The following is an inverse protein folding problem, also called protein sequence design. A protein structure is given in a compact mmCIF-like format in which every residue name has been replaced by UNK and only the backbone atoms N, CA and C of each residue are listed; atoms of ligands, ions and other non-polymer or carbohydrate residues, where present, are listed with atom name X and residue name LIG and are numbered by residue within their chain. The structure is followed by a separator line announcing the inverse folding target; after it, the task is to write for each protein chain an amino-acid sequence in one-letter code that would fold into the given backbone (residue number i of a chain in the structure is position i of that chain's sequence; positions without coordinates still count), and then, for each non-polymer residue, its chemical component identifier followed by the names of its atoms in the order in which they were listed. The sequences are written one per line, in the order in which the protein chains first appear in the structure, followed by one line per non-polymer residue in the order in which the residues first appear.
data_IF_760309529613
#
_entry.id   IF_760309529613
#
_cell.length_a   1.000
_cell.length_b   1.000
_cell.length_c   1.000
_cell.angle_alpha   90.00
_cell.angle_beta   90.00
_cell.angle_gamma   90.00
#
_symmetry.space_group_name_H-M   'P 1'
#
loop_
_entity.id
_entity.type
_entity.pdbx_description
1 polymer ?
#
# COMPACT_ATOMS: atom_id res chain seq x y z
N UNK A 1 -12.63 -13.31 24.67
CA UNK A 1 -13.38 -13.28 23.41
C UNK A 1 -13.80 -11.88 23.07
N UNK A 2 -15.01 -11.43 24.13
CA UNK A 2 -15.59 -10.16 24.14
C UNK A 2 -14.96 -9.27 23.58
N UNK A 3 -13.68 -8.77 24.62
CA UNK A 3 -12.65 -7.91 24.52
C UNK A 3 -12.15 -7.75 23.09
N UNK A 4 -11.71 -8.79 22.16
CA UNK A 4 -11.13 -8.96 21.07
C UNK A 4 -12.62 -8.36 19.72
N UNK A 5 -13.61 -9.31 20.07
CA UNK A 5 -14.91 -8.68 19.40
C UNK A 5 -15.29 -7.05 19.20
N UNK A 6 -15.07 -6.74 20.79
CA UNK A 6 -15.53 -5.02 21.01
C UNK A 6 -14.35 -4.50 20.26
N UNK A 7 -13.06 -4.68 19.96
CA UNK A 7 -12.01 -4.22 19.04
C UNK A 7 -12.05 -3.78 17.73
N UNK A 8 -12.37 -5.51 17.62
CA UNK A 8 -12.56 -5.70 16.02
C UNK A 8 -14.20 -4.64 15.18
N UNK A 9 -15.20 -4.27 15.94
CA UNK A 9 -16.46 -4.03 15.56
C UNK A 9 -15.69 -2.21 15.63
N UNK A 10 -15.02 -1.71 16.57
CA UNK A 10 -14.23 -0.61 16.69
C UNK A 10 -13.59 -0.19 15.32
N UNK A 11 -12.65 -0.83 14.75
CA UNK A 11 -11.90 -1.00 13.94
C UNK A 11 -12.36 -1.17 12.69
N UNK A 12 -13.61 -1.48 12.26
CA UNK A 12 -14.53 -1.51 11.38
C UNK A 12 -15.19 -0.15 11.13
N UNK A 13 -15.71 -0.12 12.10
CA UNK A 13 -15.85 1.46 11.48
C UNK A 13 -15.22 2.62 11.50
N UNK A 14 -13.72 2.50 12.19
CA UNK A 14 -13.05 3.34 12.60
C UNK A 14 -12.31 3.67 11.00
N UNK A 15 -12.09 2.13 10.20
CA UNK A 15 -11.71 1.66 8.51
C UNK A 15 -12.63 2.27 7.78
N UNK A 16 -14.23 2.26 7.83
CA UNK A 16 -14.67 2.72 6.92
C UNK A 16 -15.34 4.25 6.92
N UNK A 17 -14.85 5.18 8.37
CA UNK A 17 -14.89 6.31 8.60
C UNK A 17 -13.56 7.15 7.36
N UNK A 18 -12.31 6.21 7.65
CA UNK A 18 -10.77 6.95 7.21
C UNK A 18 -11.55 6.79 5.75
N UNK A 19 -11.97 5.26 5.03
CA UNK A 19 -12.12 5.17 3.93
C UNK A 19 -12.91 6.26 3.35
N UNK A 20 -14.23 6.65 4.19
CA UNK A 20 -15.22 7.66 3.54
C UNK A 20 -14.09 9.01 3.75
N UNK A 21 -13.67 9.47 4.58
CA UNK A 21 -12.58 10.58 5.02
C UNK A 21 -11.19 10.56 3.66
N UNK A 22 -10.67 9.47 3.19
CA UNK A 22 -9.72 9.67 1.92
C UNK A 22 -10.55 10.02 0.71
N UNK A 23 -11.48 9.25 0.64
CA UNK A 23 -12.11 8.90 -0.83
C UNK A 23 -12.78 10.93 -0.95
N UNK A 24 -13.74 11.51 0.11
CA UNK A 24 -14.05 12.75 -0.09
C UNK A 24 -13.14 13.84 0.14
N UNK A 25 -12.28 14.33 0.62
CA UNK A 25 -11.58 15.31 1.47
C UNK A 25 -9.95 14.82 1.21
N UNK A 26 -9.23 14.22 1.12
CA UNK A 26 -8.09 14.05 0.40
C UNK A 26 -7.49 15.30 0.38
N UNK A 27 -7.58 15.60 -0.57
CA UNK A 27 -7.07 17.02 -0.98
C UNK A 27 -7.43 17.82 -0.46
N UNK A 28 -8.04 18.10 0.45
CA UNK A 28 -8.19 19.04 1.46
C UNK A 28 -7.49 19.12 2.68
N UNK A 29 -6.66 17.93 2.71
CA UNK A 29 -6.29 17.46 3.83
C UNK A 29 -4.55 18.04 3.94
N UNK A 30 -4.69 18.82 5.13
CA UNK A 30 -2.79 19.27 5.52
C UNK A 30 -1.77 17.92 5.54
N UNK A 31 -0.96 18.13 6.03
CA UNK A 31 0.92 16.91 5.53
C UNK A 31 0.60 16.03 6.53
N UNK A 32 0.29 16.63 7.94
CA UNK A 32 0.27 16.05 8.70
C UNK A 32 -0.86 15.44 9.33
N UNK A 33 -2.53 15.70 8.31
CA UNK A 33 -3.49 14.94 8.56
C UNK A 33 -3.45 13.66 7.55
N UNK A 34 -2.69 13.31 6.87
CA UNK A 34 -2.19 12.56 5.94
C UNK A 34 -1.20 11.62 6.32
N UNK A 35 -0.46 12.07 7.31
CA UNK A 35 0.32 11.10 7.91
C UNK A 35 -0.33 10.38 8.75
N UNK A 36 -0.79 11.07 9.81
CA UNK A 36 -1.95 10.88 10.72
C UNK A 36 -3.07 9.27 10.49
N UNK A 37 -3.07 9.78 8.88
CA UNK A 37 -4.32 9.12 8.40
C UNK A 37 -3.25 7.39 7.89
N UNK A 38 -2.52 7.77 7.60
CA UNK A 38 -1.22 6.67 7.28
C UNK A 38 -1.29 6.08 8.31
N UNK A 39 -1.35 6.54 9.71
CA UNK A 39 -0.58 5.55 10.87
C UNK A 39 -1.62 5.26 11.28
N UNK A 40 -2.58 5.29 11.79
CA UNK A 40 -3.73 5.10 12.17
C UNK A 40 -4.26 3.72 11.16
N UNK A 41 -4.36 3.92 9.95
CA UNK A 41 -4.45 2.63 9.02
C UNK A 41 -3.25 1.29 9.07
N UNK A 42 -1.61 2.12 9.33
CA UNK A 42 -1.21 1.04 9.91
C UNK A 42 -1.17 0.28 10.44
N UNK A 43 -1.17 1.12 12.10
CA UNK A 43 -1.62 0.50 13.41
C UNK A 43 -3.03 -0.39 13.45
N UNK A 44 -4.09 -0.32 12.65
CA UNK A 44 -5.16 -1.31 12.64
C UNK A 44 -4.65 -2.13 11.74
N UNK A 45 -4.03 -2.23 10.64
CA UNK A 45 -3.45 -3.20 9.64
C UNK A 45 -2.39 -4.27 10.66
N UNK A 46 -1.51 -3.64 11.19
CA UNK A 46 -0.36 -4.46 12.35
C UNK A 46 -1.74 -5.27 13.57
N UNK A 47 -2.50 -4.63 14.13
CA UNK A 47 -3.38 -5.38 14.99
C UNK A 47 -4.19 -5.91 14.39
N UNK A 48 -4.76 -6.26 13.23
CA UNK A 48 -5.43 -7.75 12.40
C UNK A 48 -4.29 -8.27 12.26
N UNK A 49 -3.05 -8.04 11.07
CA UNK A 49 -1.85 -9.08 11.00
C UNK A 49 -1.56 -9.75 12.36
N UNK A 50 -1.39 -9.32 13.57
CA UNK A 50 -0.95 -9.61 14.62
C UNK A 50 -1.69 -10.75 14.99
N UNK A 51 -2.93 -10.69 14.81
CA UNK A 51 -4.14 -11.59 15.25
C UNK A 51 -4.44 -13.09 13.88
N UNK A 52 -3.96 -12.80 12.85
CA UNK A 52 -3.86 -13.34 12.01
C UNK A 52 -2.79 -13.65 11.86
N UNK A 53 -1.55 -13.86 12.28
CA UNK A 53 -0.60 -14.06 11.98
C UNK A 53 -0.15 -15.79 11.77
N UNK A 54 0.65 -15.83 10.79
CA UNK A 54 0.84 -17.77 10.46
C UNK A 54 1.05 -18.43 11.35
N UNK A 55 1.36 -17.98 12.30
CA UNK A 55 1.08 -19.08 13.95
C UNK A 55 -0.07 -19.24 13.98
N UNK A 56 -0.62 -17.90 14.41
CA UNK A 56 -1.87 -18.01 15.30
C UNK A 56 -2.91 -18.40 14.41
N UNK A 57 -3.21 -18.45 12.80
CA UNK A 57 -3.74 -19.13 11.60
C UNK A 57 -3.73 -21.13 11.81
N UNK A 58 -2.27 -20.85 11.96
CA UNK A 58 -2.07 -22.32 12.11
C UNK A 58 -2.53 -23.25 13.45
N UNK A 59 -2.50 -22.91 14.27
CA UNK A 59 -3.13 -22.93 15.34
C UNK A 59 -4.57 -23.29 16.04
N UNK A 60 -5.43 -22.20 15.27
CA UNK A 60 -6.59 -21.83 15.16
C UNK A 60 -7.20 -23.38 14.30
N UNK A 61 -6.41 -23.69 12.89
CA UNK A 61 -6.87 -24.67 12.26
C UNK A 61 -6.59 -26.32 12.46
N UNK A 62 -5.51 -26.42 13.58
CA UNK A 62 -5.94 -27.74 14.84
C UNK A 62 -6.64 -27.55 15.32
N UNK A 63 -7.20 -26.06 16.33
CA UNK A 63 -7.57 -26.32 17.36
C UNK A 63 -9.47 -26.00 17.74
N UNK A 64 -9.72 -25.79 16.35
CA UNK A 64 -11.40 -24.88 16.54
C UNK A 64 -12.53 -25.75 15.29
N UNK A 65 -13.24 -26.15 15.52
CA UNK A 65 -14.65 -26.19 14.53
C UNK A 65 -14.69 -24.83 14.42
N UNK A 66 -15.25 -25.10 13.19
CA UNK A 66 -15.41 -23.83 12.23
C UNK A 66 -16.15 -22.55 12.57
N UNK A 67 -17.09 -22.54 13.78
CA UNK A 67 -17.95 -22.19 14.14
C UNK A 67 -17.57 -20.68 14.92
N UNK A 68 -16.47 -21.08 15.86
CA UNK A 68 -15.48 -19.91 16.69
C UNK A 68 -14.18 -19.01 16.22
N UNK A 69 -14.57 -19.46 14.69
CA UNK A 69 -13.36 -17.90 14.11
C UNK A 69 -13.86 -16.62 13.89
N UNK A 70 -13.54 -15.44 14.47
CA UNK A 70 -13.97 -14.67 14.73
C UNK A 70 -14.48 -13.46 13.32
N UNK A 71 -15.54 -13.75 12.35
CA UNK A 71 -16.12 -13.43 11.48
C UNK A 71 -15.53 -12.03 10.73
N UNK A 72 -14.96 -11.93 9.96
CA UNK A 72 -14.45 -10.49 9.55
C UNK A 72 -13.15 -10.45 9.43
N UNK A 73 -11.94 -11.01 10.40
CA UNK A 73 -10.82 -9.93 10.54
C UNK A 73 -9.85 -10.23 9.08
N UNK A 74 -9.96 -11.47 8.64
CA UNK A 74 -9.14 -11.85 7.78
C UNK A 74 -9.72 -10.86 6.64
N UNK A 75 -10.72 -10.36 6.44
CA UNK A 75 -11.85 -9.29 5.89
C UNK A 75 -11.43 -8.11 5.54
N UNK A 76 -11.36 -7.82 6.56
CA UNK A 76 -10.56 -6.47 7.66
C UNK A 76 -9.64 -5.98 7.41
N UNK A 77 -8.82 -7.08 7.46
CA UNK A 77 -6.94 -7.24 7.11
C UNK A 77 -6.94 -6.51 5.96
N UNK A 78 -7.98 -7.64 4.68
CA UNK A 78 -7.63 -7.39 3.33
C UNK A 78 -8.42 -5.77 2.93
N UNK A 79 -9.39 -5.34 3.26
CA UNK A 79 -9.89 -3.97 3.18
C UNK A 79 -9.41 -2.96 3.28
N UNK A 80 -8.35 -3.21 5.04
CA UNK A 80 -7.46 -2.09 5.07
C UNK A 80 -6.01 -2.08 4.48
N UNK A 81 -5.63 -3.36 3.60
CA UNK A 81 -4.57 -3.39 2.95
C UNK A 81 -5.00 -2.49 1.35
N UNK A 82 -6.10 -2.89 0.84
CA UNK A 82 -6.82 -2.21 0.17
C UNK A 82 -6.58 -0.51 -0.13
N UNK A 83 -7.38 0.17 1.61
CA UNK A 83 -6.99 1.36 1.46
C UNK A 83 -5.73 2.28 1.48
N UNK A 84 -5.45 1.21 2.71
CA UNK A 84 -3.86 2.10 2.64
C UNK A 84 -2.77 1.77 1.68
N UNK A 85 -2.97 0.72 1.00
CA UNK A 85 -2.20 1.27 -0.58
C UNK A 85 -2.49 2.58 -1.35
N UNK A 86 -3.85 2.33 -1.37
CA UNK A 86 -4.32 3.62 -2.32
C UNK A 86 -4.30 4.80 -1.64
N UNK A 87 -4.30 4.62 -0.39
CA UNK A 87 -3.39 6.22 0.17
C UNK A 87 -2.06 6.87 -0.04
N UNK A 88 -1.48 5.30 0.04
CA UNK A 88 0.03 5.87 0.13
C UNK A 88 0.33 5.99 -1.73
N UNK A 89 -0.22 5.26 -2.85
CA UNK A 89 -0.44 5.48 -3.98
C UNK A 89 -0.85 6.81 -4.13
N UNK A 90 -2.06 7.86 -3.92
CA UNK A 90 -2.20 8.85 -4.34
C UNK A 90 -1.00 9.79 -3.56
N UNK A 91 -0.42 9.75 -2.90
CA UNK A 91 0.27 10.72 -2.29
C UNK A 91 1.73 10.48 -2.77
N UNK A 92 1.98 9.22 -3.55
CA UNK A 92 3.50 9.01 -4.13
C UNK A 92 3.21 8.67 -5.31
N UNK A 93 1.90 9.67 -6.16
CA UNK A 93 1.65 9.22 -7.86
C UNK A 93 1.84 11.05 -7.78
N UNK A 94 3.19 11.58 -8.56
CA UNK A 94 3.26 12.87 -9.58
C UNK A 94 2.67 13.43 -10.14
N UNK A 95 1.49 13.86 -10.02
CA UNK A 95 0.18 14.84 -11.32
C UNK A 95 1.76 14.93 -12.45
N UNK A 96 1.45 14.52 -13.00
CA UNK A 96 2.49 15.49 -14.43
C UNK A 96 2.34 16.74 -14.33
N UNK A 97 3.40 17.23 -13.91
CA UNK A 97 3.92 18.99 -14.18
C UNK A 97 3.06 19.27 -15.47
N UNK A 98 1.97 19.81 -15.79
CA UNK A 98 1.87 20.37 -16.88
C UNK A 98 3.18 21.61 -17.56
N UNK A 99 4.18 20.84 -17.63
CA UNK A 99 5.06 21.83 -18.41
C UNK A 99 4.86 22.10 -19.99
N UNK A 100 4.80 23.10 -20.01
CA UNK A 100 5.26 23.88 -21.19
C UNK A 100 4.33 24.00 -22.43
N UNK A 101 2.79 24.96 -22.35
CA UNK A 101 2.59 25.30 -23.60
C UNK A 101 3.79 26.30 -24.49
N UNK A 102 4.20 25.89 -25.80
CA UNK A 102 4.80 26.81 -26.21
C UNK A 102 4.21 28.26 -26.58
N UNK A 103 4.48 29.25 -25.97
CA UNK A 103 3.69 30.33 -26.41
C UNK A 103 4.55 30.80 -27.03
N UNK A 104 4.28 30.90 -28.68
CA UNK A 104 4.62 31.42 -29.88
C UNK A 104 3.96 33.01 -29.46
N UNK A 105 5.43 34.00 -29.90
CA UNK A 105 5.37 35.36 -29.84
C UNK A 105 4.93 35.97 -30.65
N UNK A 106 4.01 36.49 -30.88
CA UNK A 106 3.99 38.14 -31.63
C UNK A 106 3.99 39.25 -30.63
N UNK A 107 4.83 40.32 -31.31
CA UNK A 107 5.11 41.79 -30.88
C UNK A 107 4.12 42.83 -30.75
N UNK A 108 4.10 43.63 -29.36
CA UNK A 108 4.25 45.38 -29.51
C UNK A 108 4.40 45.28 -28.52
N UNK A 109 5.30 46.93 -28.66
CA UNK A 109 5.58 47.65 -27.65
C UNK A 109 4.99 48.70 -26.86
N UNK A 110 5.08 49.03 -25.66
CA UNK A 110 4.85 50.24 -25.45
C UNK A 110 5.30 50.69 -23.83
N UNK A 111 6.13 51.68 -23.69
CA UNK A 111 6.41 51.78 -22.04
C UNK A 111 5.67 52.82 -21.10
N UNK A 112 6.04 52.16 -20.23
CA UNK A 112 6.24 53.26 -18.88
C UNK A 112 6.74 53.17 -17.79
N UNK A 113 7.23 53.50 -16.66
CA UNK A 113 8.04 53.19 -15.66
C UNK A 113 7.18 53.26 -14.32
N UNK A 114 7.14 52.41 -13.58
CA UNK A 114 7.49 52.87 -12.08
C UNK A 114 7.48 51.61 -10.89
N UNK A 115 8.62 51.82 -10.21
CA UNK A 115 9.27 50.55 -8.95
C UNK A 115 7.98 50.48 -8.22
N UNK A 116 7.75 49.69 -7.53
CA UNK A 116 6.75 49.18 -6.60
C UNK A 116 7.30 47.45 -5.79
N UNK A 117 8.28 47.43 -4.67
CA UNK A 117 8.55 46.93 -3.95
C UNK A 117 7.09 46.02 -3.56
N UNK A 118 6.37 44.76 -3.75
CA UNK A 118 6.53 43.79 -2.41
C UNK A 118 5.85 42.33 -2.50
N UNK A 119 6.47 41.42 -2.09
CA UNK A 119 5.77 40.92 -1.43
C UNK A 119 4.50 39.63 -1.62
N UNK A 120 4.73 38.45 -2.07
CA UNK A 120 4.51 37.60 -2.03
C UNK A 120 5.31 35.98 -2.57
N UNK A 121 5.88 34.68 -1.68
CA UNK A 121 5.82 33.83 -1.50
C UNK A 121 5.29 32.72 -2.57
N UNK A 122 5.56 32.52 -3.57
CA UNK A 122 5.55 31.59 -4.27
C UNK A 122 6.59 30.25 -4.25
N UNK A 123 7.39 29.83 -3.01
CA UNK A 123 8.61 28.65 -3.22
C UNK A 123 8.10 28.12 -1.85
N UNK A 124 7.47 28.46 -1.35
CA UNK A 124 7.05 27.37 0.14
C UNK A 124 6.54 26.11 -0.12
N UNK A 125 5.67 25.55 -0.56
CA UNK A 125 4.99 24.20 -0.97
C UNK A 125 5.40 23.16 -1.43
N UNK A 126 6.86 23.30 -2.08
CA UNK A 126 7.18 22.08 -2.71
C UNK A 126 7.88 20.87 -1.56
N UNK A 127 8.67 21.90 -0.92
CA UNK A 127 9.23 21.13 0.17
C UNK A 127 8.57 20.02 1.19
N UNK A 128 7.47 21.01 1.59
CA UNK A 128 6.20 20.06 2.46
C UNK A 128 6.06 18.57 1.44
N UNK A 129 5.56 18.95 0.04
CA UNK A 129 4.91 17.78 -0.23
C UNK A 129 5.88 17.28 -0.97
N UNK A 130 7.30 17.21 -1.32
CA UNK A 130 8.28 16.34 -1.11
C UNK A 130 8.39 15.58 -0.04
N UNK A 131 8.54 16.13 1.14
CA UNK A 131 8.87 15.20 2.42
C UNK A 131 7.73 14.36 2.34
N UNK A 132 6.61 15.03 2.27
CA UNK A 132 5.06 13.50 2.58
C UNK A 132 5.32 12.54 1.86
N UNK A 133 5.81 12.91 0.32
CA UNK A 133 6.04 12.12 -0.28
C UNK A 133 6.95 10.70 -0.32
N UNK A 134 8.15 11.60 0.21
CA UNK A 134 8.89 10.60 0.66
C UNK A 134 8.67 9.82 1.97
N UNK A 135 8.23 10.22 2.85
CA UNK A 135 7.15 9.51 4.06
C UNK A 135 6.39 8.25 3.59
N UNK A 136 5.23 8.51 2.29
CA UNK A 136 4.16 7.50 1.71
C UNK A 136 5.53 6.72 1.17
N UNK A 137 6.12 7.10 0.48
CA UNK A 137 7.31 6.02 -0.45
C UNK A 137 7.47 5.10 0.76
N UNK A 138 8.34 5.70 1.55
CA UNK A 138 9.04 4.61 2.96
C UNK A 138 7.99 3.35 3.06
N UNK A 139 6.84 4.11 3.31
CA UNK A 139 5.57 3.53 4.18
C UNK A 139 5.07 1.93 3.10
N UNK A 140 4.59 2.85 1.71
CA UNK A 140 4.63 1.48 1.04
C UNK A 140 5.78 0.79 0.23
N UNK A 141 6.75 0.60 0.27
CA UNK A 141 7.66 -0.04 0.47
C UNK A 141 8.21 -1.17 1.48
N UNK A 142 8.00 -0.51 2.98
CA UNK A 142 8.29 -1.06 3.78
C UNK A 142 7.02 -1.94 3.72
N UNK A 143 5.79 -2.03 3.42
CA UNK A 143 4.71 -2.53 3.69
C UNK A 143 4.42 -3.51 2.69
N UNK A 144 4.75 -3.42 1.59
CA UNK A 144 4.69 -4.33 0.56
C UNK A 144 6.15 -5.68 0.43
N UNK A 145 7.14 -4.56 1.16
CA UNK A 145 8.27 -6.00 1.25
C UNK A 145 7.94 -6.85 2.37
N UNK A 146 7.09 -6.17 2.95
CA UNK A 146 7.04 -6.89 4.82
C UNK A 146 5.95 -8.06 4.36
N UNK A 147 4.86 -7.78 3.64
CA UNK A 147 3.77 -8.98 3.12
C UNK A 147 4.58 -10.12 2.16
N UNK A 148 5.18 -9.25 1.01
CA UNK A 148 6.18 -10.56 0.51
C UNK A 148 6.92 -11.34 1.18
N UNK A 149 7.64 -10.46 2.16
CA UNK A 149 8.63 -11.19 2.95
C UNK A 149 7.97 -12.76 3.38
N UNK A 150 6.70 -12.16 4.34
CA UNK A 150 5.83 -12.81 4.84
C UNK A 150 5.62 -14.22 4.46
N UNK A 151 4.71 -13.90 2.99
CA UNK A 151 4.30 -14.82 1.97
C UNK A 151 5.49 -16.06 1.25
N UNK A 152 6.79 -15.34 1.55
CA UNK A 152 7.60 -15.95 -0.02
C UNK A 152 8.27 -17.02 1.86
N UNK A 153 8.70 -16.84 3.02
CA UNK A 153 9.12 -17.59 3.93
C UNK A 153 7.95 -18.87 4.58
N UNK A 154 6.79 -18.69 3.85
CA UNK A 154 5.81 -19.70 4.21
C UNK A 154 5.93 -21.16 3.44
N UNK A 155 5.95 -20.34 2.06
CA UNK A 155 6.61 -21.28 1.03
C UNK A 155 7.88 -21.85 0.99
N UNK A 156 8.66 -21.48 1.70
CA UNK A 156 10.01 -22.14 2.39
C UNK A 156 10.08 -23.18 3.42
N UNK A 157 9.28 -23.17 4.41
CA UNK A 157 9.40 -24.04 5.29
C UNK A 157 9.46 -25.76 4.67
N UNK A 158 10.47 -26.14 4.40
CA UNK A 158 10.64 -27.67 4.28
C UNK A 158 10.47 -27.93 6.16
N UNK A 159 9.92 -28.58 6.00
CA UNK A 159 10.12 -29.89 7.07
C UNK A 159 9.22 -30.14 8.49
N UNK A 160 8.62 -29.54 8.87
CA UNK A 160 7.83 -29.50 10.33
C UNK A 160 6.36 -29.23 10.53
N UNK A 161 5.82 -29.17 9.44
CA UNK A 161 4.23 -29.37 9.32
C UNK A 161 3.81 -29.58 8.51
N UNK A 162 2.39 -30.63 8.77
CA UNK A 162 1.31 -31.25 7.54
C UNK A 162 1.60 -30.39 6.17
N UNK A 163 1.76 -30.70 5.17
CA UNK A 163 1.87 -29.66 4.35
C UNK A 163 0.42 -29.28 3.60
N UNK A 164 -0.76 -29.77 4.16
CA UNK A 164 -2.08 -29.48 4.51
C UNK A 164 -2.29 -28.23 5.42
N UNK A 165 -1.29 -28.19 6.19
CA UNK A 165 -1.60 -26.84 7.30
C UNK A 165 -0.99 -25.31 6.54
N UNK A 166 0.14 -25.80 5.61
CA UNK A 166 0.71 -24.85 5.08
C UNK A 166 -0.04 -24.22 3.92
N UNK A 167 -0.69 -25.02 3.16
CA UNK A 167 -1.89 -25.00 2.06
C UNK A 167 -2.63 -24.22 2.71
N UNK A 168 -3.26 -24.35 3.81
CA UNK A 168 -4.95 -24.01 4.24
C UNK A 168 -4.25 -22.35 4.59
N UNK A 169 -3.76 -22.37 5.27
CA UNK A 169 -2.83 -21.09 5.52
C UNK A 169 -2.59 -20.08 4.58
N UNK A 170 -1.72 -20.16 3.90
CA UNK A 170 -1.50 -19.71 2.51
C UNK A 170 -2.89 -19.44 1.81
N UNK A 171 -3.68 -19.76 1.39
CA UNK A 171 -4.75 -19.76 0.68
C UNK A 171 -5.63 -18.91 1.80
N UNK A 172 -5.51 -18.46 2.86
CA UNK A 172 -6.27 -17.83 3.80
C UNK A 172 -5.39 -16.20 3.56
N UNK A 173 -4.60 -16.39 3.00
CA UNK A 173 -3.52 -14.86 3.32
C UNK A 173 -3.23 -14.73 2.07
N UNK A 174 -3.69 -16.09 0.96
CA UNK A 174 -3.85 -15.00 -0.28
C UNK A 174 -4.32 -13.84 -0.91
N UNK A 175 -5.41 -13.52 -0.14
CA UNK A 175 -6.08 -11.77 -0.29
C UNK A 175 -5.61 -10.59 -0.18
N UNK A 176 -4.77 -11.16 0.45
CA UNK A 176 -3.61 -9.73 0.98
C UNK A 176 -2.59 -10.13 0.22
N UNK A 177 -1.75 -11.01 -0.65
CA UNK A 177 -0.77 -11.22 -1.06
C UNK A 177 -0.98 -10.50 -2.80
N UNK A 178 -2.32 -10.99 -3.01
CA UNK A 178 -2.86 -10.75 -4.33
C UNK A 178 -3.02 -9.18 -4.44
N UNK A 179 -3.58 -8.21 -3.25
CA UNK A 179 -3.93 -7.22 -3.19
C UNK A 179 -2.85 -6.23 -2.80
N UNK A 180 -1.82 -6.76 -2.38
CA UNK A 180 -0.16 -5.93 -2.45
C UNK A 180 0.01 -6.18 -3.71
N UNK A 181 0.33 -7.22 -4.43
CA UNK A 181 1.44 -7.46 -5.61
C UNK A 181 0.24 -6.76 -6.80
N UNK A 182 -1.54 -6.80 -6.57
CA UNK A 182 -1.86 -5.68 -7.49
C UNK A 182 -1.79 -4.23 -7.78
N UNK A 183 -1.71 -3.83 -6.24
CA UNK A 183 -1.20 -2.38 -5.54
C UNK A 183 0.09 -2.08 -6.43
N UNK A 184 1.29 -3.01 -6.20
CA UNK A 184 2.41 -2.95 -6.90
C UNK A 184 2.44 -2.40 -8.27
N UNK A 185 1.63 -3.00 -9.12
CA UNK A 185 0.95 -2.61 -10.46
C UNK A 185 0.92 -1.25 -10.56
N UNK A 186 0.08 -0.55 -9.94
CA UNK A 186 -0.17 0.78 -9.63
C UNK A 186 0.78 2.01 -8.93
N UNK A 187 2.37 1.46 -8.66
CA UNK A 187 3.28 2.04 -8.03
C UNK A 187 3.46 2.80 -8.68
N UNK A 188 4.24 4.12 -8.63
CA UNK A 188 4.81 4.74 -9.50
C UNK A 188 6.24 4.05 -9.92
N UNK A 189 6.51 4.08 -11.11
CA UNK A 189 7.62 2.77 -12.22
C UNK A 189 8.99 3.27 -11.25
N UNK A 190 9.31 4.86 -10.93
CA UNK A 190 10.65 5.20 -10.64
C UNK A 190 10.67 4.65 -9.35
N UNK A 191 9.48 4.51 -7.98
CA UNK A 191 9.40 4.09 -7.26
C UNK A 191 9.96 2.51 -6.88
N UNK A 192 9.48 1.86 -7.66
CA UNK A 192 9.46 0.33 -8.27
C UNK A 192 10.88 -0.05 -8.52
N UNK A 193 11.69 0.62 -9.31
CA UNK A 193 12.76 0.48 -9.93
C UNK A 193 14.08 1.20 -8.76
N UNK A 194 13.54 2.00 -8.36
CA UNK A 194 14.63 2.25 -7.50
C UNK A 194 14.57 0.80 -5.77
N UNK A 195 13.32 0.54 -5.88
CA UNK A 195 13.69 -0.44 -4.80
C UNK A 195 13.27 -1.61 -5.45
N UNK A 196 13.72 -2.07 -6.52
CA UNK A 196 13.68 -3.58 -7.28
C UNK A 196 14.58 -4.53 -6.86
N UNK A 197 15.67 -4.11 -5.88
CA UNK A 197 16.63 -5.23 -5.45
C UNK A 197 16.23 -5.61 -4.57
N UNK A 198 15.13 -4.66 -3.70
CA UNK A 198 14.55 -5.38 -2.58
C UNK A 198 13.06 -6.29 -2.31
N UNK A 199 12.35 -6.10 -3.71
CA UNK A 199 11.42 -6.34 -4.28
C UNK A 199 12.08 -8.32 -4.91
N UNK A 200 12.82 -7.80 -5.97
CA UNK A 200 13.25 -8.95 -6.86
C UNK A 200 13.21 -10.47 -5.66
N UNK A 201 14.10 -10.75 -5.17
CA UNK A 201 14.81 -11.84 -4.84
C UNK A 201 12.98 -12.51 -4.02
N UNK A 202 12.08 -11.75 -3.70
CA UNK A 202 10.96 -12.07 -2.97
C UNK A 202 9.45 -12.19 -4.14
N UNK A 203 9.57 -11.47 -5.13
CA UNK A 203 8.92 -11.31 -5.86
C UNK A 203 9.45 -13.43 -6.87
N UNK A 204 10.68 -13.27 -7.37
CA UNK A 204 10.73 -14.33 -7.77
C UNK A 204 10.66 -15.87 -6.78
N UNK A 205 10.11 -15.84 -5.53
CA UNK A 205 10.21 -16.66 -4.16
C UNK A 205 8.54 -17.21 -4.52
N UNK A 206 7.98 -16.01 -5.18
CA UNK A 206 6.51 -16.50 -5.28
C UNK A 206 6.17 -16.97 -6.53
N UNK A 207 7.16 -17.16 -7.43
CA UNK A 207 6.69 -17.68 -9.00
C UNK A 207 6.73 -19.23 -8.25
N UNK A 208 7.09 -19.84 -7.85
CA UNK A 208 6.64 -21.33 -6.85
C UNK A 208 5.76 -21.38 -6.06
N UNK A 209 4.57 -20.50 -5.77
CA UNK A 209 3.23 -20.12 -5.11
C UNK A 209 2.50 -21.56 -5.38
N UNK A 210 2.05 -22.09 -4.13
CA UNK A 210 1.14 -23.24 -4.53
C UNK A 210 -0.35 -22.38 -4.91
N UNK A 211 -0.44 -21.23 -4.39
CA UNK A 211 -1.92 -20.72 -4.87
C UNK A 211 -1.98 -20.14 -6.43
N UNK A 212 -2.62 -20.60 -7.15
CA UNK A 212 -2.73 -19.67 -7.93
C UNK A 212 -3.06 -18.83 -8.70
N UNK A 213 -3.98 -17.82 -7.55
CA UNK A 213 -4.18 -16.48 -8.13
C UNK A 213 -3.05 -15.72 -7.36
N UNK A 214 -1.87 -15.53 -6.40
CA UNK A 214 -1.00 -15.36 -6.00
C UNK A 214 -0.25 -15.63 -7.27
N UNK A 215 -0.11 -16.30 -8.10
CA UNK A 215 0.86 -16.48 -9.07
C UNK A 215 0.70 -15.75 -10.52
N UNK A 216 -1.02 -15.81 -10.89
CA UNK A 216 -1.41 -15.01 -11.40
C UNK A 216 -1.28 -13.34 -11.39
N UNK A 217 -1.45 -12.73 -9.95
CA UNK A 217 -1.07 -11.35 -9.36
C UNK A 217 0.39 -11.14 -10.21
N UNK A 218 1.02 -12.15 -9.59
CA UNK A 218 2.33 -12.03 -10.12
C UNK A 218 2.69 -11.49 -11.56
N UNK A 219 2.59 -12.50 -12.04
CA UNK A 219 2.24 -11.80 -13.80
C UNK A 219 1.81 -10.73 -14.05
N UNK A 220 0.48 -10.01 -13.46
CA UNK A 220 0.46 -9.19 -13.63
C UNK A 220 1.43 -7.87 -13.52
N UNK A 221 1.69 -8.09 -12.64
CA UNK A 221 2.80 -7.24 -11.84
C UNK A 221 4.11 -6.88 -12.64
N UNK A 222 4.44 -8.51 -13.23
CA UNK A 222 5.45 -8.63 -14.00
C UNK A 222 5.66 -7.69 -15.56
N UNK A 223 4.19 -8.37 -16.15
CA UNK A 223 3.75 -7.35 -16.96
C UNK A 223 3.86 -6.28 -17.30
N UNK A 224 3.02 -6.00 -15.88
CA UNK A 224 2.99 -4.14 -15.97
C UNK A 224 4.45 -3.24 -15.81
N UNK A 225 5.01 -3.95 -14.58
CA UNK A 225 6.15 -2.89 -14.09
C UNK A 225 7.20 -3.48 -14.77
N UNK A 226 8.13 -5.02 -14.91
CA UNK A 226 9.26 -5.30 -15.42
C UNK A 226 8.85 -4.85 -17.29
N UNK A 227 7.83 -4.38 -18.04
CA UNK A 227 7.80 -4.06 -19.44
C UNK A 227 8.25 -2.53 -19.42
N UNK A 228 7.44 -2.14 -18.25
CA UNK A 228 7.86 -0.38 -18.30
C UNK A 228 9.41 -0.49 -18.09
N UNK A 229 10.39 -1.26 -17.28
CA UNK A 229 11.14 -1.10 -17.19
C UNK A 229 12.12 -1.61 -18.73
N UNK A 230 11.98 -2.07 -19.42
CA UNK A 230 12.64 -2.31 -20.41
C UNK A 230 13.02 -1.19 -21.41
N UNK A 231 13.72 -1.26 -22.53
CA UNK A 231 14.72 0.04 -23.25
C UNK A 231 13.44 -0.35 -24.11
#
# INVERSE_FOLDING_TARGET
MATVRGKCITQLLLLGAIDSIQKKYWSKLKALQKIAIMDVLLSMLEFAASYNSYSNLRIRMHQSPVERQPPNLLRQESAGTSIYLEVLQKTTYKLPDKKGQPLESSASEDADVTAVQNDSSFTGHSSEGEKLEGIAERKLVSFCEQVLREASELQCSVGETTNMDIHRVLELRSPIIVKVLKGMCYMNNEIFRRHLREFYPLLTKLVCCDQMDVRGALGDLFRVQLKALLP
#
